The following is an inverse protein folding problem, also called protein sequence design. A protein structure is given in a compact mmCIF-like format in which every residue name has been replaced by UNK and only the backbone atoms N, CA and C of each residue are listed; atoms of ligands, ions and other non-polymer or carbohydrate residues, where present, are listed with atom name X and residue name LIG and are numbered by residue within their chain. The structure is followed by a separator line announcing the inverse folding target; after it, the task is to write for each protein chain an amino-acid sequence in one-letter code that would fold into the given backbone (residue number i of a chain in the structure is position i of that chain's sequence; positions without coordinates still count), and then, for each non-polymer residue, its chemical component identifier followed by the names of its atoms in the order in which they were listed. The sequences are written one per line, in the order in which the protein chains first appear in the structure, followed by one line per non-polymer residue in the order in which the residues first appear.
data_IF_834053955667
#
_entry.id   IF_834053955667
#
_cell.length_a   1.000
_cell.length_b   1.000
_cell.length_c   1.000
_cell.angle_alpha   90.00
_cell.angle_beta   90.00
_cell.angle_gamma   90.00
#
_symmetry.space_group_name_H-M   'P 1'
#
loop_
_entity.id
_entity.type
_entity.pdbx_description
1 polymer ?
#
# COMPACT_ATOMS: atom_id res chain seq x y z
N UNK A 1 27.83 2.98 -5.74
CA UNK A 1 27.34 2.70 -5.46
C UNK A 1 25.97 3.19 -5.74
N UNK A 2 24.51 2.60 -6.35
CA UNK A 2 23.48 3.38 -6.36
C UNK A 2 22.81 3.87 -5.19
N UNK A 3 22.31 4.99 -4.69
CA UNK A 3 21.28 5.10 -3.65
C UNK A 3 19.95 3.68 -3.60
N UNK A 4 19.79 3.54 -4.71
CA UNK A 4 18.95 2.45 -4.17
C UNK A 4 19.51 0.99 -3.71
N UNK A 5 20.86 1.06 -3.71
CA UNK A 5 21.48 -0.45 -2.86
C UNK A 5 21.79 0.31 -1.72
N UNK A 6 21.01 0.88 -1.34
CA UNK A 6 21.43 1.48 0.11
C UNK A 6 19.91 1.78 0.85
N UNK A 7 19.06 1.87 -0.40
CA UNK A 7 17.69 1.80 0.59
C UNK A 7 17.22 0.62 1.06
N UNK A 8 17.46 0.13 2.24
CA UNK A 8 17.25 -0.80 3.31
C UNK A 8 15.74 -1.61 3.26
N UNK A 9 14.77 -1.05 3.26
CA UNK A 9 13.39 -1.15 3.05
C UNK A 9 13.00 -1.90 1.80
N UNK A 10 13.51 -1.52 0.77
CA UNK A 10 13.95 -2.02 -0.99
C UNK A 10 14.79 -3.52 -0.70
N UNK A 11 15.74 -3.38 -0.05
CA UNK A 11 16.39 -4.37 -0.63
C UNK A 11 16.03 -5.82 0.09
N UNK A 12 15.10 -5.59 1.61
CA UNK A 12 14.56 -6.14 2.28
C UNK A 12 13.58 -6.66 1.44
N UNK A 13 12.57 -6.05 0.88
CA UNK A 13 11.34 -6.61 -0.33
C UNK A 13 11.59 -7.56 -1.29
N UNK A 14 12.66 -7.13 -1.79
CA UNK A 14 13.08 -7.71 -2.90
C UNK A 14 13.72 -8.95 -2.36
N UNK A 15 14.32 -9.59 -1.43
CA UNK A 15 15.12 -10.62 -0.51
C UNK A 15 13.69 -11.58 -0.46
N UNK A 16 12.69 -11.01 0.47
CA UNK A 16 11.51 -11.44 0.91
C UNK A 16 10.70 -12.08 -0.20
N UNK A 17 10.12 -11.06 -1.06
CA UNK A 17 9.39 -11.20 -2.49
C UNK A 17 9.95 -12.85 -2.75
N UNK A 18 11.49 -12.94 -3.14
CA UNK A 18 12.22 -14.07 -3.84
C UNK A 18 12.01 -15.56 -3.15
N UNK A 19 12.17 -14.89 -1.59
CA UNK A 19 11.86 -16.19 -0.49
C UNK A 19 10.38 -16.78 -0.42
N UNK A 20 9.56 -16.05 -0.39
CA UNK A 20 8.10 -16.36 -0.44
C UNK A 20 7.61 -16.98 -1.81
N UNK A 21 8.26 -16.30 -3.00
CA UNK A 21 8.01 -17.05 -4.44
C UNK A 21 8.74 -18.17 -4.54
N UNK A 22 9.77 -18.37 -3.81
CA UNK A 22 10.36 -20.00 -3.58
C UNK A 22 9.89 -20.97 -3.15
N UNK A 23 9.14 -20.83 -2.07
CA UNK A 23 8.67 -21.32 -0.90
C UNK A 23 6.98 -21.47 -1.15
N UNK A 24 6.29 -20.72 -1.68
CA UNK A 24 5.34 -20.83 -2.32
C UNK A 24 4.93 -21.33 -3.66
N UNK A 25 5.60 -21.82 -4.76
CA UNK A 25 6.20 -22.68 -5.28
C UNK A 25 5.97 -24.11 -5.27
N UNK A 26 6.46 -24.44 -3.97
CA UNK A 26 6.28 -26.13 -3.70
C UNK A 26 4.99 -26.46 -3.09
N UNK A 27 3.98 -25.59 -3.10
CA UNK A 27 2.73 -25.86 -2.88
C UNK A 27 2.10 -26.43 -4.06
N UNK A 28 0.73 -27.43 -3.55
CA UNK A 28 -0.46 -27.92 -4.78
C UNK A 28 -0.52 -26.49 -5.84
N UNK A 29 -0.72 -25.84 -5.43
CA UNK A 29 -1.20 -24.18 -6.02
C UNK A 29 -0.44 -23.57 -6.49
N UNK A 30 0.85 -23.69 -7.39
CA UNK A 30 1.82 -22.80 -7.32
C UNK A 30 1.52 -21.31 -7.52
N UNK A 31 2.15 -20.39 -6.92
CA UNK A 31 1.48 -18.63 -8.08
C UNK A 31 2.51 -18.61 -9.29
N UNK A 32 1.84 -17.84 -10.18
CA UNK A 32 2.55 -17.53 -11.07
C UNK A 32 3.18 -16.20 -11.05
N UNK A 33 2.59 -15.15 -10.24
CA UNK A 33 2.90 -13.98 -9.94
C UNK A 33 2.61 -13.67 -8.44
N UNK A 34 3.59 -12.42 -7.88
CA UNK A 34 3.17 -12.09 -6.70
C UNK A 34 4.63 -10.33 -6.53
N UNK A 35 3.59 -9.85 -5.92
CA UNK A 35 3.91 -8.47 -5.92
C UNK A 35 3.84 -7.99 -4.58
N UNK A 36 4.81 -6.97 -4.06
CA UNK A 36 4.64 -6.13 -2.67
C UNK A 36 4.66 -4.69 -3.04
N UNK A 37 3.74 -3.77 -2.43
CA UNK A 37 3.62 -2.83 -2.57
C UNK A 37 3.94 -2.43 -1.21
N UNK A 38 4.50 -1.65 -0.54
CA UNK A 38 4.46 -0.74 0.66
C UNK A 38 4.33 0.71 0.69
N UNK A 39 3.32 1.48 1.06
CA UNK A 39 3.54 3.12 1.21
C UNK A 39 3.61 3.57 2.89
N UNK A 40 4.83 4.53 2.67
CA UNK A 40 5.72 4.64 3.36
C UNK A 40 5.01 6.37 4.03
N UNK A 41 3.88 6.98 4.67
CA UNK A 41 3.82 7.58 4.75
C UNK A 41 3.95 8.54 6.32
N UNK A 42 4.42 9.50 6.14
CA UNK A 42 4.29 10.35 6.94
C UNK A 42 3.06 11.94 6.91
N UNK A 43 2.70 11.80 7.63
CA UNK A 43 1.74 13.07 7.41
C UNK A 43 1.45 13.94 8.95
N UNK A 44 1.64 15.29 8.23
CA UNK A 44 1.48 16.49 9.54
C UNK A 44 0.15 17.44 9.21
N UNK A 45 -0.82 17.22 10.06
CA UNK A 45 -1.90 18.25 10.23
C UNK A 45 -1.91 19.22 11.60
N UNK A 46 -2.44 20.37 10.60
CA UNK A 46 -2.98 21.34 11.92
C UNK A 46 -4.40 22.21 11.09
N UNK A 47 -5.51 22.28 12.12
CA UNK A 47 -6.75 22.87 12.26
C UNK A 47 -6.66 23.80 13.06
N UNK A 48 -6.86 25.19 12.85
CA UNK A 48 -7.00 26.24 13.80
C UNK A 48 -8.82 26.86 13.29
N UNK A 49 -9.27 27.30 14.15
CA UNK A 49 -10.58 27.79 14.43
C UNK A 49 -10.72 29.05 15.20
N UNK A 50 -10.75 30.27 14.74
CA UNK A 50 -10.95 31.68 15.22
C UNK A 50 -9.62 31.90 16.23
N UNK A 51 -8.59 31.52 16.24
CA UNK A 51 -7.33 31.22 16.70
C UNK A 51 -6.99 30.76 17.68
N UNK A 52 -7.27 29.76 17.76
CA UNK A 52 -7.12 28.47 18.32
C UNK A 52 -6.93 27.44 17.51
N UNK A 53 -6.03 26.48 18.02
CA UNK A 53 -5.81 24.82 17.39
C UNK A 53 -7.51 24.00 17.78
N UNK A 54 -7.83 23.76 16.80
CA UNK A 54 -9.18 22.66 16.66
C UNK A 54 -8.48 20.90 16.98
N UNK A 55 -7.46 21.21 16.00
CA UNK A 55 -7.23 19.39 15.55
C UNK A 55 -5.31 19.76 15.36
N UNK A 56 -4.53 19.30 16.05
CA UNK A 56 -2.97 18.94 15.41
C UNK A 56 -2.57 17.75 15.48
N UNK A 57 -2.38 16.73 14.71
CA UNK A 57 -1.68 15.88 14.48
C UNK A 57 -0.47 15.47 13.61
N UNK A 58 0.34 14.41 14.03
CA UNK A 58 1.65 14.21 13.57
C UNK A 58 1.28 12.44 13.56
N UNK A 59 1.60 12.10 12.18
CA UNK A 59 1.37 10.69 11.73
C UNK A 59 2.60 9.94 11.27
N UNK A 60 2.98 8.86 11.25
CA UNK A 60 4.03 7.93 10.53
C UNK A 60 3.47 6.54 10.48
N UNK A 61 3.11 6.22 9.11
CA UNK A 61 2.39 4.57 8.96
C UNK A 61 3.19 4.26 7.54
N UNK A 62 3.62 2.64 8.07
CA UNK A 62 4.02 2.05 7.27
C UNK A 62 2.84 0.87 6.76
N UNK A 63 2.47 0.74 5.38
CA UNK A 63 1.47 0.36 5.15
C UNK A 63 2.18 -0.91 4.29
N UNK A 64 1.94 -2.63 4.05
CA UNK A 64 2.17 -3.42 3.33
C UNK A 64 0.77 -3.70 2.60
N UNK A 65 0.91 -4.00 1.09
CA UNK A 65 -0.28 -4.77 0.90
C UNK A 65 0.28 -5.43 -0.31
N UNK A 66 0.13 -7.04 0.43
CA UNK A 66 0.91 -7.99 -1.02
C UNK A 66 -0.12 -8.48 -1.70
N UNK A 67 0.19 -9.07 -2.62
CA UNK A 67 -0.40 -9.22 -3.92
C UNK A 67 0.09 -11.02 -4.26
N UNK A 68 -1.04 -11.69 -4.99
CA UNK A 68 -0.36 -13.31 -4.72
C UNK A 68 -1.62 -13.56 -5.78
N UNK A 69 -1.30 -14.18 -7.31
CA UNK A 69 -1.48 -14.67 -8.31
C UNK A 69 -1.47 -16.28 -8.52
N UNK A 70 -2.48 -17.07 -8.25
CA UNK A 70 -2.74 -18.35 -8.79
C UNK A 70 -3.45 -18.71 -10.07
N UNK A 71 -2.84 -19.69 -10.74
CA UNK A 71 -3.74 -20.40 -12.12
C UNK A 71 -2.44 -19.74 -13.06
N UNK A 72 -2.89 -18.97 -14.28
CA UNK A 72 -2.23 -18.53 -15.39
C UNK A 72 -2.58 -17.18 -15.69
N UNK A 73 -2.23 -16.48 -16.05
CA UNK A 73 -2.56 -15.32 -17.21
C UNK A 73 -4.05 -15.31 -17.59
N UNK A 74 -4.36 -16.25 -18.56
CA UNK A 74 -5.36 -16.33 -19.39
C UNK A 74 -6.45 -16.67 -17.92
N UNK A 75 -6.19 -17.52 -16.99
CA UNK A 75 -7.37 -17.39 -15.85
C UNK A 75 -6.62 -17.56 -14.66
N UNK A 76 -7.24 -16.90 -13.85
CA UNK A 76 -6.78 -16.88 -12.38
C UNK A 76 -7.75 -16.43 -11.37
N UNK A 77 -7.07 -16.41 -10.23
CA UNK A 77 -8.32 -16.19 -8.56
C UNK A 77 -8.75 -14.67 -9.29
N UNK A 78 -8.71 -13.85 -10.01
CA UNK A 78 -9.35 -12.42 -10.04
C UNK A 78 -10.19 -12.41 -11.14
N UNK A 79 -10.49 -13.97 -11.85
CA UNK A 79 -11.20 -13.71 -13.15
C UNK A 79 -12.60 -13.08 -12.93
N UNK A 80 -13.37 -13.45 -11.67
CA UNK A 80 -14.78 -12.89 -11.65
C UNK A 80 -14.83 -11.50 -10.77
N UNK A 81 -13.47 -11.38 -10.21
CA UNK A 81 -13.57 -10.36 -9.09
C UNK A 81 -14.24 -8.70 -9.83
N UNK A 82 -14.21 -8.54 -11.26
CA UNK A 82 -14.60 -7.27 -11.61
C UNK A 82 -16.08 -6.97 -11.73
N UNK A 83 -16.77 -8.01 -11.78
CA UNK A 83 -18.42 -8.04 -12.07
C UNK A 83 -19.11 -8.09 -10.34
N UNK A 84 -18.60 -7.67 -9.76
CA UNK A 84 -18.73 -7.36 -8.20
C UNK A 84 -19.68 -8.54 -7.03
N UNK A 85 -18.63 -10.18 -7.73
CA UNK A 85 -19.51 -10.69 -7.10
C UNK A 85 -19.34 -11.61 -5.67
N UNK A 86 -17.87 -10.74 -5.05
CA UNK A 86 -17.79 -10.80 -3.63
C UNK A 86 -17.20 -9.73 -3.16
N UNK A 87 -18.36 -8.76 -2.53
CA UNK A 87 -18.48 -7.54 -1.31
C UNK A 87 -17.33 -7.97 -0.51
N UNK A 88 -16.92 -9.77 0.03
CA UNK A 88 -15.80 -9.46 1.01
C UNK A 88 -13.94 -9.43 0.50
N UNK A 89 -14.19 -9.35 -0.71
CA UNK A 89 -12.96 -9.08 -1.28
C UNK A 89 -12.42 -7.69 -1.41
N UNK A 90 -13.46 -6.75 -2.08
CA UNK A 90 -13.16 -5.59 -2.18
C UNK A 90 -12.74 -5.07 -0.94
N UNK A 91 -13.52 -5.11 0.00
CA UNK A 91 -12.86 -5.22 1.70
C UNK A 91 -11.53 -5.83 2.36
N UNK A 92 -11.24 -7.04 1.81
CA UNK A 92 -10.15 -7.70 2.53
C UNK A 92 -8.91 -7.79 1.49
N UNK A 93 -9.14 -7.63 0.04
CA UNK A 93 -7.82 -7.38 -0.26
C UNK A 93 -7.33 -5.72 -0.68
N UNK A 94 -7.76 -4.81 -0.41
CA UNK A 94 -7.49 -3.64 0.13
C UNK A 94 -6.80 -2.97 1.36
N UNK A 95 -6.85 -4.10 2.40
CA UNK A 95 -6.30 -4.02 3.71
C UNK A 95 -5.42 -5.00 3.89
N UNK A 96 -4.06 -3.54 4.02
CA UNK A 96 -2.63 -3.59 4.33
C UNK A 96 -2.38 -4.01 5.54
N UNK A 97 -1.53 -4.16 5.87
CA UNK A 97 -0.76 -4.84 7.20
C UNK A 97 0.00 -3.88 7.53
N UNK A 98 -0.18 -2.76 8.99
CA UNK A 98 1.18 -1.84 9.19
C UNK A 98 2.62 -2.72 9.58
N UNK A 99 3.42 -2.32 8.92
CA UNK A 99 4.82 -2.81 8.66
C UNK A 99 5.54 -1.79 10.39
N UNK A 100 6.76 -2.28 10.77
CA UNK A 100 7.45 -1.63 11.65
C UNK A 100 8.07 -0.42 11.17
N UNK A 101 8.32 0.39 11.65
CA UNK A 101 9.17 2.09 11.20
C UNK A 101 10.75 2.20 11.64
N UNK A 102 10.76 0.74 12.17
CA UNK A 102 12.13 0.82 11.80
C UNK A 102 12.97 -0.30 11.42
N UNK A 103 14.07 0.13 10.36
CA UNK A 103 14.51 -0.50 9.20
C UNK A 103 15.98 -1.48 10.19
N UNK A 104 16.40 -1.15 11.58
CA UNK A 104 17.16 -2.12 11.97
C UNK A 104 16.72 -2.92 12.90
N UNK A 105 15.30 -3.52 12.61
CA UNK A 105 14.45 -4.51 12.72
C UNK A 105 13.92 -5.43 12.03
N UNK A 106 15.02 -5.89 10.74
CA UNK A 106 14.65 -6.54 9.91
C UNK A 106 13.76 -7.73 9.91
N UNK A 107 14.31 -8.42 10.70
CA UNK A 107 13.30 -9.96 11.58
C UNK A 107 11.80 -9.29 11.58
N UNK A 108 11.35 -8.56 12.17
CA UNK A 108 10.19 -7.83 12.18
C UNK A 108 9.34 -7.42 11.20
N UNK A 109 10.15 -7.07 10.31
CA UNK A 109 9.54 -6.57 9.01
C UNK A 109 9.90 -8.09 7.70
N UNK A 110 10.28 -8.98 8.12
CA UNK A 110 10.34 -10.14 7.30
C UNK A 110 9.35 -11.03 7.55
N UNK A 111 9.43 -10.88 9.04
CA UNK A 111 8.12 -11.79 9.80
C UNK A 111 6.49 -11.45 9.34
N UNK A 112 6.37 -10.22 9.51
CA UNK A 112 5.28 -9.49 8.81
C UNK A 112 4.68 -9.52 7.12
N UNK A 113 5.37 -9.39 6.37
CA UNK A 113 5.72 -9.85 5.19
C UNK A 113 5.48 -11.69 4.82
N UNK A 114 6.22 -11.91 5.57
CA UNK A 114 5.79 -13.92 5.01
C UNK A 114 4.56 -14.08 5.54
N UNK A 115 4.55 -13.29 6.94
CA UNK A 115 2.54 -14.11 7.92
C UNK A 115 1.87 -13.36 6.64
N UNK A 116 1.74 -12.07 6.04
CA UNK A 116 0.62 -11.48 4.94
C UNK A 116 0.80 -12.06 3.83
N UNK A 117 1.70 -12.24 2.97
CA UNK A 117 1.72 -13.05 2.36
C UNK A 117 0.98 -14.68 2.47
N UNK A 118 1.43 -15.27 2.97
CA UNK A 118 0.85 -16.43 3.26
C UNK A 118 -0.48 -16.60 3.59
N UNK A 119 -1.04 -15.14 4.36
CA UNK A 119 -2.59 -15.28 4.30
C UNK A 119 -2.88 -14.85 2.66
N UNK A 120 -2.61 -13.80 2.30
CA UNK A 120 -3.12 -13.74 0.67
C UNK A 120 -2.70 -15.09 0.16
N UNK A 121 -2.19 -15.46 0.01
CA UNK A 121 -2.01 -17.44 -0.59
C UNK A 121 -2.90 -18.20 -0.64
N UNK A 122 -3.43 -18.15 1.09
CA UNK A 122 -4.65 -18.73 1.17
C UNK A 122 -5.94 -18.18 0.71
N UNK A 123 -5.83 -16.98 0.63
CA UNK A 123 -7.02 -16.52 0.44
C UNK A 123 -7.56 -16.62 -1.37
N UNK A 124 -6.18 -16.39 -2.29
CA UNK A 124 -6.06 -16.51 -3.22
C UNK A 124 -6.25 -18.10 -3.96
N UNK A 125 -5.64 -19.24 -2.95
CA UNK A 125 -6.50 -20.49 -2.55
C UNK A 125 -7.76 -20.37 -3.16
N UNK A 126 -8.48 -20.03 -2.29
CA UNK A 126 -9.81 -20.38 -2.17
C UNK A 126 -10.62 -19.56 -3.14
N UNK A 127 -10.14 -18.43 -3.62
CA UNK A 127 -10.71 -18.02 -4.85
C UNK A 127 -10.45 -18.41 -6.00
N UNK A 128 -9.46 -19.23 -6.48
CA UNK A 128 -9.12 -20.14 -7.61
C UNK A 128 -9.60 -21.30 -7.69
N UNK A 129 -10.34 -21.62 -6.32
CA UNK A 129 -10.72 -23.33 -6.61
C UNK A 129 -12.34 -22.87 -6.67
N UNK A 130 -12.85 -21.04 -6.61
CA UNK A 130 -14.21 -20.89 -6.92
C UNK A 130 -13.81 -20.37 -8.86
N UNK A 131 -12.91 -19.90 -8.89
CA UNK A 131 -12.95 -19.76 -10.18
C UNK A 131 -12.89 -21.37 -11.25
N UNK A 132 -12.03 -21.86 -10.36
CA UNK A 132 -11.88 -23.24 -11.36
C UNK A 132 -13.89 -23.97 -11.23
N UNK A 133 -14.30 -24.06 -10.45
CA UNK A 133 -16.24 -24.65 -10.09
C UNK A 133 -16.51 -23.48 -10.90
N UNK A 134 -16.47 -22.50 -11.01
CA UNK A 134 -17.69 -21.82 -12.16
C UNK A 134 -17.09 -21.93 -13.45
N UNK A 135 -15.85 -21.85 -13.80
CA UNK A 135 -15.36 -22.32 -14.87
C UNK A 135 -15.97 -23.40 -15.67
N UNK A 136 -15.99 -24.83 -14.71
CA UNK A 136 -16.41 -26.22 -15.58
C UNK A 136 -17.77 -25.91 -15.53
N UNK A 137 -18.98 -25.20 -14.70
CA UNK A 137 -20.12 -25.26 -15.27
C UNK A 137 -20.38 -24.45 -16.20
N UNK A 138 -19.90 -22.96 -16.44
CA UNK A 138 -20.20 -22.39 -17.22
C UNK A 138 -20.40 -23.03 -18.58
N UNK A 139 -20.97 -22.79 -19.61
CA UNK A 139 -21.04 -23.08 -21.18
C UNK A 139 -20.30 -22.68 -22.13
N UNK A 140 -20.46 -21.61 -21.98
CA UNK A 140 -19.93 -20.27 -22.56
C UNK A 140 -19.57 -19.17 -21.52
N UNK A 141 -17.97 -18.84 -21.74
CA UNK A 141 -17.61 -17.16 -20.74
C UNK A 141 -17.47 -16.47 -22.10
N UNK A 142 -18.83 -15.66 -21.92
CA UNK A 142 -18.55 -14.34 -22.96
C UNK A 142 -17.42 -13.73 -22.90
N UNK A 143 -16.41 -13.38 -21.56
CA UNK A 143 -15.34 -12.64 -21.55
C UNK A 143 -14.06 -13.41 -21.66
N UNK A 144 -13.64 -14.25 -22.90
CA UNK A 144 -12.42 -14.33 -23.32
C UNK A 144 -10.97 -13.37 -23.17
N UNK A 145 -10.93 -12.55 -22.49
CA UNK A 145 -9.89 -11.64 -22.32
C UNK A 145 -8.98 -12.07 -21.15
N UNK A 146 -7.81 -11.86 -21.14
CA UNK A 146 -6.79 -12.49 -20.18
C UNK A 146 -6.99 -11.90 -18.86
N UNK A 147 -6.65 -12.46 -17.55
CA UNK A 147 -6.67 -12.22 -16.27
C UNK A 147 -5.67 -10.72 -16.00
N UNK A 148 -4.62 -11.24 -16.88
CA UNK A 148 -3.52 -10.59 -16.59
C UNK A 148 -2.76 -10.56 -17.84
N UNK A 149 -2.12 -8.84 -18.06
CA UNK A 149 -1.23 -8.80 -19.15
C UNK A 149 0.00 -8.62 -19.02
N UNK A 150 0.83 -9.77 -19.60
CA UNK A 150 1.93 -9.34 -19.71
C UNK A 150 2.98 -8.04 -20.29
N UNK A 151 3.94 -7.03 -19.67
CA UNK A 151 4.33 -6.18 -19.72
C UNK A 151 5.83 -6.31 -19.47
N UNK A 152 6.44 -5.49 -20.49
CA UNK A 152 7.71 -5.42 -20.41
C UNK A 152 8.25 -4.86 -18.81
N UNK A 153 9.38 -5.65 -18.07
CA UNK A 153 9.84 -5.45 -17.09
C UNK A 153 10.31 -3.82 -16.79
N UNK A 154 10.33 -2.88 -15.75
CA UNK A 154 10.13 -1.46 -15.81
C UNK A 154 11.14 -1.80 -14.42
N UNK A 155 12.50 -0.89 -14.60
CA UNK A 155 12.73 -0.68 -13.06
C UNK A 155 12.92 0.74 -12.89
N UNK A 156 12.32 1.16 -11.99
CA UNK A 156 11.87 2.55 -11.60
C UNK A 156 12.44 3.19 -10.07
N UNK A 157 13.80 4.39 -10.02
CA UNK A 157 14.00 4.91 -8.92
C UNK A 157 14.46 6.01 -9.05
N UNK A 158 13.43 6.46 -7.99
CA UNK A 158 13.26 8.23 -7.51
C UNK A 158 13.96 8.27 -6.13
N UNK A 159 15.24 8.88 -6.19
CA UNK A 159 16.14 9.44 -5.04
C UNK A 159 15.22 10.22 -4.19
N UNK A 160 15.19 9.25 -3.03
CA UNK A 160 14.44 10.05 -1.46
C UNK A 160 14.64 11.69 -1.67
N UNK A 161 13.35 12.58 -1.43
CA UNK A 161 13.57 13.77 -0.60
C UNK A 161 14.49 13.98 0.35
N UNK A 162 15.50 14.50 0.59
CA UNK A 162 16.70 15.18 1.85
C UNK A 162 16.07 15.41 2.98
N UNK A 163 16.24 14.33 3.87
CA UNK A 163 15.91 13.83 5.25
C UNK A 163 15.35 15.88 5.96
N UNK A 164 16.07 16.43 5.63
CA UNK A 164 15.99 17.93 5.85
C UNK A 164 14.81 18.81 5.76
N UNK A 165 13.92 18.23 4.54
CA UNK A 165 12.63 18.69 3.82
C UNK A 165 11.70 17.60 3.94
N UNK A 166 11.79 16.04 4.51
CA UNK A 166 10.76 15.54 5.16
C UNK A 166 10.53 15.70 6.26
N UNK A 167 10.67 16.66 7.21
CA UNK A 167 9.67 16.55 8.53
C UNK A 167 9.48 18.50 8.49
N UNK A 168 8.64 18.85 9.54
CA UNK A 168 7.96 19.88 9.69
C UNK A 168 7.99 20.31 11.12
N UNK A 169 8.11 21.48 11.68
CA UNK A 169 8.03 21.71 13.44
C UNK A 169 6.20 21.86 13.61
N UNK A 170 5.84 20.79 14.12
CA UNK A 170 4.11 21.21 14.11
C UNK A 170 4.19 22.20 14.65
N UNK A 171 4.77 22.83 15.95
CA UNK A 171 4.28 23.86 16.52
C UNK A 171 4.34 25.06 15.98
N UNK A 172 5.28 25.25 15.20
CA UNK A 172 5.65 26.88 14.46
C UNK A 172 4.13 26.42 13.24
N UNK A 173 3.71 25.28 12.78
CA UNK A 173 2.51 25.55 11.94
C UNK A 173 1.22 25.83 12.88
N UNK A 174 1.10 25.50 14.04
CA UNK A 174 0.06 25.30 15.12
C UNK A 174 0.03 27.13 15.74
N UNK A 175 1.07 27.66 15.61
CA UNK A 175 0.94 28.97 15.70
C UNK A 175 0.69 30.06 14.51
N UNK A 176 1.23 30.01 13.13
CA UNK A 176 0.82 30.20 11.91
C UNK A 176 -0.92 29.92 12.10
N UNK A 177 -1.14 28.52 11.84
CA UNK A 177 -2.76 28.11 11.90
C UNK A 177 -3.56 29.04 12.70
N UNK A 178 -3.07 29.40 14.00
CA UNK A 178 -3.66 30.51 14.89
C UNK A 178 -4.03 32.09 14.51
N UNK A 179 -2.34 32.21 13.81
CA UNK A 179 -2.91 33.33 13.89
C UNK A 179 -3.31 33.83 12.19
N UNK A 180 -3.40 33.04 11.25
CA UNK A 180 -3.97 33.43 10.32
C UNK A 180 -5.68 33.08 10.42
N UNK A 181 -6.58 32.35 11.15
CA UNK A 181 -7.47 31.77 11.81
C UNK A 181 -8.56 32.75 12.70
N UNK A 182 -7.41 33.98 13.24
CA UNK A 182 -7.65 34.79 14.21
C UNK A 182 -8.19 35.94 13.50
N UNK A 183 -8.03 36.33 12.00
CA UNK A 183 -8.29 36.98 11.35
C UNK A 183 -10.27 37.35 11.43
N UNK A 184 -10.11 35.45 11.64
CA UNK A 184 -12.32 35.69 11.12
C UNK A 184 -12.75 36.56 12.31
N UNK A 185 -12.28 36.49 13.91
CA UNK A 185 -12.62 37.26 14.71
C UNK A 185 -12.99 38.59 14.33
N UNK A 186 -12.39 39.32 13.35
CA UNK A 186 -13.26 40.39 12.83
C UNK A 186 -14.36 40.87 12.15
N UNK A 187 -14.58 39.65 11.76
CA UNK A 187 -16.44 39.54 10.86
C UNK A 187 -17.50 39.20 11.93
N UNK A 188 -18.27 39.66 12.56
CA UNK A 188 -19.22 39.60 13.82
C UNK A 188 -20.07 38.44 13.12
N UNK A 189 -20.68 38.69 11.64
CA UNK A 189 -21.52 37.59 11.26
C UNK A 189 -20.99 36.22 10.81
N UNK A 190 -19.84 36.12 10.85
CA UNK A 190 -18.95 34.91 10.41
C UNK A 190 -19.32 33.62 11.38
N UNK A 191 -19.82 32.40 11.19
CA UNK A 191 -20.56 31.78 12.29
C UNK A 191 -19.69 30.55 12.40
N UNK A 192 -18.54 30.12 11.15
CA UNK A 192 -17.61 29.15 11.40
C UNK A 192 -16.63 29.85 10.24
N UNK A 193 -15.52 29.39 10.89
CA UNK A 193 -14.26 29.57 9.91
C UNK A 193 -12.91 28.85 10.58
N UNK A 194 -12.11 28.39 9.67
CA UNK A 194 -11.33 27.31 10.13
C UNK A 194 -9.98 28.08 9.04
N UNK A 195 -8.68 27.77 9.27
CA UNK A 195 -7.65 27.46 8.55
C UNK A 195 -6.55 26.18 8.59
N UNK A 196 -6.29 25.32 7.71
CA UNK A 196 -6.11 24.17 7.64
C UNK A 196 -4.66 24.08 7.04
N UNK A 197 -3.84 23.76 7.93
CA UNK A 197 -2.40 22.69 6.80
C UNK A 197 -1.96 21.39 6.92
N UNK A 198 -1.54 20.92 5.96
CA UNK A 198 -1.14 19.72 5.87
C UNK A 198 0.16 19.77 5.38
N UNK A 199 0.90 18.57 5.38
CA UNK A 199 2.29 18.49 5.04
C UNK A 199 2.22 16.67 5.19
N UNK A 200 2.79 16.22 3.66
CA UNK A 200 2.74 14.87 3.61
C UNK A 200 4.16 14.32 2.83
N UNK A 201 4.48 13.43 2.99
CA UNK A 201 5.69 13.05 2.58
C UNK A 201 5.23 11.46 2.59
N UNK A 202 5.05 10.92 1.15
CA UNK A 202 4.08 9.66 0.75
C UNK A 202 5.56 8.62 -0.08
N UNK A 203 6.08 7.74 0.20
CA UNK A 203 7.02 7.02 -0.48
C UNK A 203 6.05 5.40 -0.78
N UNK A 204 6.53 5.50 -1.82
CA UNK A 204 5.84 4.16 -2.27
C UNK A 204 6.98 3.27 -3.26
N UNK A 205 6.97 2.01 -2.25
CA UNK A 205 8.13 0.63 -2.72
C UNK A 205 7.01 -0.35 -3.27
N UNK A 206 7.31 -0.72 -4.87
CA UNK A 206 6.75 -1.72 -5.21
C UNK A 206 7.60 -2.92 -5.81
N UNK A 207 8.06 -4.32 -5.21
CA UNK A 207 8.42 -5.11 -6.33
C UNK A 207 7.95 -6.32 -6.67
N UNK A 208 8.17 -6.89 -7.73
CA UNK A 208 7.23 -7.91 -7.93
C UNK A 208 8.18 -9.40 -8.74
N UNK A 209 7.47 -10.61 -8.71
CA UNK A 209 7.88 -11.63 -9.55
C UNK A 209 8.64 -11.84 -10.87
N UNK A 210 8.40 -10.37 -11.59
CA UNK A 210 8.86 -10.15 -12.63
C UNK A 210 10.11 -9.04 -12.93
N UNK A 211 10.85 -9.35 -11.70
CA UNK A 211 12.08 -8.40 -12.02
C UNK A 211 11.97 -7.24 -11.85
N UNK A 212 11.06 -6.65 -11.01
CA UNK A 212 11.11 -5.36 -10.78
C UNK A 212 11.74 -4.83 -9.34
#
# INVERSE_FOLDING_TARGET
FSQEQEDRLLQLMKQELKYNMEELKKQESAPYYMNLRVMDDYTVSVTSSFGAVAVSSENHTRMLVPQVRLGSPELDNFKYNQQGGVAGEKSRGAQGVFLPLDDAAPEAIREAIWRETLKRYEFARNMYDQVKTKTSMSVEDEDKAPCFSEAPVEDYYETPVPAEKQKVDIRVWEKRMNEVSAVFKACSVLREGAANFSFQVLRTYFVNSEGT
#
